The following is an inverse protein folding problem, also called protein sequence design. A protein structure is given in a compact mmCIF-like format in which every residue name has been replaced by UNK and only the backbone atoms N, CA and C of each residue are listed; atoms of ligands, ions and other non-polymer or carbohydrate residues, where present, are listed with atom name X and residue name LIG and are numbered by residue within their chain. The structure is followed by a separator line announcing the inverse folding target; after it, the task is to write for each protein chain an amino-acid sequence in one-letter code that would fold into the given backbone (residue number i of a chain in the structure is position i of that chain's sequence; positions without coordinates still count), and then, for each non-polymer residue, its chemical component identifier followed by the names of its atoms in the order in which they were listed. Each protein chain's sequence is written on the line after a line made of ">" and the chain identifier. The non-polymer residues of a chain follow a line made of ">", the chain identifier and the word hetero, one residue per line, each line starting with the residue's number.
data_IF_077174018093
#
_entry.id   IF_077174018093
#
_cell.length_a   1.000
_cell.length_b   1.000
_cell.length_c   1.000
_cell.angle_alpha   90.00
_cell.angle_beta   90.00
_cell.angle_gamma   90.00
#
_symmetry.space_group_name_H-M   'P 1'
#
loop_
_entity.id
_entity.type
_entity.pdbx_description
1 polymer ?
#
# COMPACT_ATOMS: atom_id res chain seq x y z
N UNK A 1 25.37 11.12 2.94
CA UNK A 1 24.12 10.08 1.96
C UNK A 1 23.69 9.19 3.20
N UNK A 2 22.61 9.43 3.78
CA UNK A 2 21.85 8.32 4.44
C UNK A 2 21.60 7.02 4.01
N UNK A 3 22.58 6.17 4.45
CA UNK A 3 21.86 4.40 3.83
C UNK A 3 20.64 4.76 4.46
N UNK A 4 19.55 4.40 3.35
CA UNK A 4 18.21 4.15 3.64
C UNK A 4 18.36 2.52 3.44
N UNK A 5 17.74 2.36 4.16
CA UNK A 5 17.39 0.64 4.63
C UNK A 5 16.62 0.39 3.03
N UNK A 6 17.08 -1.16 2.48
CA UNK A 6 15.90 -1.85 1.75
C UNK A 6 14.98 -2.24 2.19
N UNK A 7 13.50 -1.84 1.53
CA UNK A 7 12.54 -2.22 1.68
C UNK A 7 12.07 -3.75 2.07
N UNK A 8 11.59 -4.48 3.23
CA UNK A 8 11.54 -5.93 2.47
C UNK A 8 10.38 -6.37 1.67
N UNK A 9 10.57 -7.78 1.39
CA UNK A 9 9.86 -8.44 0.62
C UNK A 9 7.90 -8.33 1.09
N UNK A 10 8.10 -8.70 2.15
CA UNK A 10 6.94 -8.42 3.18
C UNK A 10 6.03 -7.25 3.38
N UNK A 11 7.27 -6.31 3.44
CA UNK A 11 6.65 -4.91 3.66
C UNK A 11 6.38 -4.37 1.95
N UNK A 12 6.68 -4.68 0.81
CA UNK A 12 6.27 -4.64 -0.29
C UNK A 12 5.10 -5.04 -0.54
N UNK A 13 4.73 -6.19 -0.29
CA UNK A 13 3.67 -6.91 -0.45
C UNK A 13 2.96 -6.42 -0.07
N UNK A 14 2.61 -6.02 1.52
CA UNK A 14 1.78 -4.88 2.60
C UNK A 14 1.35 -4.00 1.55
N UNK A 15 2.57 -3.30 1.29
CA UNK A 15 2.29 -1.63 0.82
C UNK A 15 1.00 -1.96 -0.76
N UNK A 16 1.65 -3.27 -1.34
CA UNK A 16 0.81 -3.40 -2.59
C UNK A 16 -0.79 -3.99 -2.11
N UNK A 17 -0.57 -4.66 -1.39
CA UNK A 17 -2.33 -5.16 -1.26
C UNK A 17 -2.72 -4.08 -0.51
N UNK A 18 -2.67 -3.17 0.25
CA UNK A 18 -3.29 -1.88 1.12
C UNK A 18 -3.73 -0.75 0.11
N UNK A 19 -2.35 -0.90 -1.67
CA UNK A 19 -3.24 0.31 -2.55
C UNK A 19 -4.03 -0.74 -2.99
N UNK A 20 -4.16 -1.85 -3.82
CA UNK A 20 -4.89 -2.70 -3.84
C UNK A 20 -5.98 -2.55 -3.73
N UNK A 21 -6.42 -2.42 -2.21
CA UNK A 21 -7.74 -3.03 -1.49
C UNK A 21 -8.63 -1.06 -1.17
N UNK A 22 -7.60 -0.42 -1.04
CA UNK A 22 -8.04 1.27 -1.21
C UNK A 22 -8.76 1.92 -2.34
N UNK A 23 -7.99 0.94 -3.34
CA UNK A 23 -8.20 1.69 -4.94
C UNK A 23 -10.01 0.88 -5.45
N UNK A 24 -10.11 -0.26 -4.58
CA UNK A 24 -11.26 -1.63 -5.14
C UNK A 24 -12.58 -1.03 -4.35
N UNK A 25 -12.23 0.04 -3.30
CA UNK A 25 -13.51 0.59 -2.30
C UNK A 25 -14.92 0.99 -3.09
N UNK A 26 -14.70 1.73 -4.23
CA UNK A 26 -15.81 1.88 -5.31
C UNK A 26 -16.13 0.54 -6.29
N UNK A 27 -15.31 -0.40 -6.22
CA UNK A 27 -16.06 -1.88 -6.58
C UNK A 27 -15.27 -1.35 -7.83
N UNK A 28 -14.56 -0.88 -8.57
CA UNK A 28 -13.63 -0.69 -9.98
C UNK A 28 -11.92 -0.66 -9.76
N UNK A 29 -11.72 -1.20 -10.66
CA UNK A 29 -9.84 -0.77 -10.06
C UNK A 29 -9.65 -0.12 -11.37
N UNK A 30 -9.32 0.91 -11.50
CA UNK A 30 -8.34 2.34 -12.58
C UNK A 30 -7.16 1.70 -12.51
N UNK A 31 -6.82 1.07 -14.28
CA UNK A 31 -5.41 0.81 -14.13
C UNK A 31 -4.56 2.47 -13.64
N UNK A 32 -4.82 3.16 -13.94
CA UNK A 32 -4.03 4.36 -13.14
C UNK A 32 -3.52 4.76 -12.00
N UNK A 33 -4.86 4.39 -10.83
CA UNK A 33 -4.40 3.77 -10.22
C UNK A 33 -3.36 3.08 -9.20
N UNK A 34 -3.41 1.76 -10.18
CA UNK A 34 -2.46 1.07 -10.03
C UNK A 34 -1.08 0.95 -10.69
N UNK A 35 -0.76 1.30 -12.01
CA UNK A 35 0.54 2.03 -12.60
C UNK A 35 1.25 2.61 -11.32
N UNK A 36 1.38 3.88 -10.31
CA UNK A 36 1.98 4.33 -9.51
C UNK A 36 2.33 2.70 -8.60
N UNK A 37 1.81 2.43 -8.49
CA UNK A 37 1.72 0.79 -7.48
C UNK A 37 2.90 0.26 -7.88
N UNK A 38 2.96 -0.33 -9.31
CA UNK A 38 3.64 -1.28 -9.89
C UNK A 38 4.25 -0.54 -10.15
N UNK A 39 5.20 0.13 -10.33
CA UNK A 39 6.34 1.76 -10.52
C UNK A 39 7.37 1.48 -9.00
N UNK A 40 6.52 1.69 -8.10
CA UNK A 40 7.17 1.96 -6.78
C UNK A 40 7.52 0.62 -6.44
N UNK A 41 6.84 -0.99 -6.23
CA UNK A 41 7.07 -1.63 -6.21
C UNK A 41 8.69 -1.87 -7.17
N UNK A 42 8.34 -2.08 -8.61
CA UNK A 42 9.62 -2.54 -9.33
C UNK A 42 11.22 -1.51 -8.92
N UNK A 43 11.05 -0.31 -8.98
CA UNK A 43 11.84 0.34 -8.43
C UNK A 43 12.83 0.09 -6.66
N UNK A 44 12.06 -0.49 -6.12
CA UNK A 44 12.43 -0.92 -4.89
C UNK A 44 12.54 -2.51 -4.64
N UNK A 45 12.23 -3.38 -5.62
CA UNK A 45 12.77 -4.93 -6.04
C UNK A 45 13.71 -5.19 -5.97
N UNK A 46 14.49 -6.27 -4.84
CA UNK A 46 15.91 -6.60 -4.85
C UNK A 46 16.16 -8.15 -5.66
N UNK A 47 16.92 -8.02 -5.34
CA UNK A 47 17.38 -9.32 -5.95
C UNK A 47 17.70 -10.27 -4.98
N UNK A 48 17.20 -11.50 -5.46
CA UNK A 48 16.59 -12.49 -3.87
C UNK A 48 14.98 -12.45 -3.94
N UNK A 49 14.86 -11.53 -4.06
CA UNK A 49 13.15 -11.54 -3.54
C UNK A 49 12.02 -12.24 -4.28
N UNK A 50 12.85 -13.04 -5.58
CA UNK A 50 12.01 -13.83 -6.56
C UNK A 50 11.31 -12.89 -7.73
N UNK A 51 10.25 -13.28 -8.27
CA UNK A 51 9.27 -13.33 -9.51
C UNK A 51 8.36 -12.00 -9.02
N UNK A 52 8.36 -10.97 -9.36
CA UNK A 52 7.76 -9.98 -8.73
C UNK A 52 5.98 -9.99 -9.94
N UNK A 53 6.17 -10.85 -10.41
CA UNK A 53 4.46 -11.30 -11.03
C UNK A 53 3.81 -12.04 -9.87
N UNK A 54 4.91 -13.10 -8.80
CA UNK A 54 4.15 -13.79 -7.87
C UNK A 54 3.90 -13.42 -6.55
N UNK A 55 4.52 -11.64 -6.39
CA UNK A 55 4.17 -10.66 -5.51
C UNK A 55 2.71 -10.07 -5.70
N UNK A 56 2.75 -9.83 -7.63
CA UNK A 56 1.42 -9.19 -7.97
C UNK A 56 0.32 -10.17 -7.35
N UNK A 57 0.24 -11.19 -7.90
CA UNK A 57 -0.74 -12.90 -7.10
C UNK A 57 -0.81 -12.73 -5.89
N UNK A 58 0.29 -12.81 -4.51
CA UNK A 58 -0.11 -13.02 -3.06
C UNK A 58 -0.34 -11.96 -3.08
N UNK A 59 -0.35 -10.55 -3.53
CA UNK A 59 -0.58 -8.92 -3.01
C UNK A 59 -2.51 -8.64 -3.61
N UNK A 60 -2.66 -9.44 -4.72
CA UNK A 60 -4.12 -9.06 -4.97
C UNK A 60 -5.00 -10.51 -4.25
N UNK A 61 -4.27 -11.37 -4.01
CA UNK A 61 -4.80 -12.32 -2.97
C UNK A 61 -5.17 -11.76 -1.54
N UNK A 62 -3.85 -11.53 -0.93
CA UNK A 62 -4.34 -10.78 0.41
C UNK A 62 -5.54 -9.47 0.17
N UNK A 63 -5.25 -8.89 -0.53
CA UNK A 63 -6.44 -7.58 -1.22
C UNK A 63 -7.56 -8.11 -1.03
N UNK A 64 -7.94 -8.92 -1.67
CA UNK A 64 -9.07 -9.61 -1.39
C UNK A 64 -9.41 -9.99 -0.08
N UNK A 65 -8.79 -10.55 0.55
CA UNK A 65 -8.85 -10.58 2.16
C UNK A 65 -9.25 -10.07 3.01
N UNK A 66 -8.69 -8.59 2.46
CA UNK A 66 -8.92 -7.64 3.11
C UNK A 66 -10.18 -6.99 3.05
N UNK A 67 -10.97 -6.76 1.86
CA UNK A 67 -11.95 -6.33 1.18
C UNK A 67 -13.32 -7.39 1.10
N UNK A 68 -12.67 -8.81 1.74
CA UNK A 68 -13.81 -9.49 2.34
C UNK A 68 -14.02 -9.77 4.28
N UNK A 69 -12.77 -9.17 4.62
CA UNK A 69 -13.30 -8.98 6.08
C UNK A 69 -14.34 -7.71 6.53
N UNK A 70 -14.63 -8.26 7.96
CA UNK A 70 -15.82 -7.49 8.21
C UNK A 70 -15.70 -6.29 8.63
N UNK A 71 -14.37 -6.23 8.53
CA UNK A 71 -13.47 -5.19 9.40
C UNK A 71 -12.54 -4.16 8.60
N UNK A 72 -12.96 -3.64 7.29
CA UNK A 72 -11.98 -2.96 6.22
C UNK A 72 -10.91 -2.39 7.05
N UNK A 73 -11.54 -1.04 8.02
CA UNK A 73 -10.38 -0.62 9.02
C UNK A 73 -9.71 -1.21 10.06
N UNK A 74 -9.81 -2.33 10.51
CA UNK A 74 -9.67 -2.90 10.98
C UNK A 74 -8.25 -3.49 10.45
N UNK A 75 -8.44 -4.59 9.28
CA UNK A 75 -7.57 -4.77 8.51
C UNK A 75 -6.41 -3.87 7.98
N UNK A 76 -6.64 -2.77 7.62
CA UNK A 76 -6.03 -1.77 6.92
C UNK A 76 -5.03 -1.00 7.70
N UNK A 77 -5.75 -1.12 9.62
CA UNK A 77 -4.99 -0.64 10.52
C UNK A 77 -4.21 -1.52 10.95
N UNK A 78 -3.82 -2.45 10.85
CA UNK A 78 -3.37 -3.76 11.01
C UNK A 78 -2.24 -4.04 10.11
N UNK A 79 -2.04 -3.79 9.13
CA UNK A 79 -1.18 -3.18 8.26
C UNK A 79 -0.16 -1.87 8.18
N UNK A 80 -1.51 -0.39 8.20
CA UNK A 80 -0.53 0.52 9.05
C UNK A 80 0.42 0.16 9.96
N UNK A 81 0.08 -0.66 11.06
CA UNK A 81 0.90 -0.73 12.36
C UNK A 81 1.94 -1.36 12.11
N UNK A 82 1.86 -2.63 11.17
CA UNK A 82 2.79 -3.40 10.91
C UNK A 82 4.10 -2.93 9.83
N UNK A 83 3.75 -1.75 8.97
CA UNK A 83 4.66 -0.88 8.28
C UNK A 83 4.69 0.19 9.02
N UNK A 84 4.60 0.51 10.11
CA UNK A 84 4.56 1.80 11.14
C UNK A 84 5.99 1.23 11.92
N UNK A 85 5.84 -0.16 12.58
CA UNK A 85 7.15 -0.88 13.02
C UNK A 85 7.81 -0.92 12.58
N UNK A 86 8.17 -1.49 10.75
CA UNK A 86 8.94 -2.12 10.13
C UNK A 86 9.73 -0.77 9.19
N UNK A 87 9.05 0.21 8.88
CA UNK A 87 9.45 1.47 7.52
C UNK A 87 10.36 2.33 8.71
N UNK A 88 11.55 2.71 7.84
CA UNK A 88 12.27 4.16 8.22
C UNK A 88 11.34 5.39 7.87
N UNK A 89 11.63 6.45 8.67
CA UNK A 89 10.34 7.77 8.15
C UNK A 89 10.58 8.49 6.80
N UNK A 90 12.14 7.76 5.97
CA UNK A 90 12.06 8.60 4.49
C UNK A 90 10.97 7.06 3.74
N UNK A 91 11.15 5.91 4.29
CA UNK A 91 10.03 5.14 3.55
C UNK A 91 8.76 5.39 4.10
N UNK A 92 8.33 5.87 5.41
CA UNK A 92 7.21 5.78 5.24
C UNK A 92 5.99 7.15 4.76
N UNK A 93 7.07 8.54 4.79
CA UNK A 93 6.52 9.52 3.49
C UNK A 93 6.44 8.91 2.42
N UNK A 94 7.61 8.30 1.89
CA UNK A 94 7.26 7.68 0.44
C UNK A 94 6.09 6.75 -0.08
N UNK A 95 5.51 5.94 1.11
CA UNK A 95 4.35 4.86 1.35
C UNK A 95 3.25 6.09 1.36
N UNK A 96 3.06 6.69 2.03
CA UNK A 96 2.06 7.77 2.19
C UNK A 96 1.28 8.83 0.83
N UNK A 97 3.02 9.01 0.58
CA UNK A 97 3.05 9.73 -0.92
C UNK A 97 2.47 8.87 -2.35
N UNK A 98 2.91 7.48 -1.99
CA UNK A 98 2.31 6.52 -2.90
C UNK A 98 0.99 6.45 -2.63
N UNK A 99 0.08 6.20 -1.49
CA UNK A 99 -1.70 5.90 -1.56
C UNK A 99 -1.88 7.64 -1.60
N UNK A 100 -1.50 8.51 -1.43
CA UNK A 100 -2.08 9.80 -1.66
C UNK A 100 -1.80 9.94 -3.51
N UNK A 101 -0.97 9.50 -3.87
CA UNK A 101 -1.11 9.35 -5.29
C UNK A 101 -2.06 8.57 -6.12
N UNK A 102 -2.20 7.25 -5.54
CA UNK A 102 -3.55 6.26 -5.50
C UNK A 102 -4.87 6.67 -5.70
N UNK A 103 -5.19 7.11 -4.21
CA UNK A 103 -6.53 8.27 -3.94
C UNK A 103 -6.57 9.06 -4.60
N UNK A 104 -5.91 10.09 -5.98
CA UNK A 104 -6.33 10.83 -6.60
C UNK A 104 -6.03 10.89 -7.67
N UNK A 105 -5.98 9.66 -8.58
CA UNK A 105 -5.75 9.31 -9.59
C UNK A 105 -6.78 9.36 -10.93
N UNK A 106 -7.88 9.11 -10.02
CA UNK A 106 -9.06 9.26 -10.97
C UNK A 106 -9.80 10.13 -10.34
N UNK A 107 -9.42 11.44 -9.86
CA UNK A 107 -9.55 12.88 -9.38
C UNK A 107 -11.23 12.74 -8.55
N UNK A 108 -11.51 11.63 -8.36
CA UNK A 108 -12.58 11.91 -7.14
C UNK A 108 -12.46 11.44 -5.61
N UNK A 109 -11.81 12.42 -5.13
CA UNK A 109 -11.68 11.48 -3.40
C UNK A 109 -12.99 11.33 -2.64
N UNK A 110 -13.23 10.07 -2.79
CA UNK A 110 -14.61 9.40 -1.70
C UNK A 110 -13.57 9.52 -0.24
N UNK A 111 -15.05 9.55 0.26
CA UNK A 111 -14.71 10.03 2.06
C UNK A 111 -14.13 9.00 2.79
N UNK A 112 -14.70 7.93 2.06
CA UNK A 112 -13.77 6.31 2.31
C UNK A 112 -12.73 5.82 2.69
N UNK A 113 -12.05 6.24 1.24
CA UNK A 113 -10.50 6.36 0.82
C UNK A 113 -9.77 7.83 1.70
N UNK A 114 -10.42 8.75 1.64
CA UNK A 114 -9.66 10.11 2.92
C UNK A 114 -9.69 9.15 4.45
N UNK A 115 -11.12 8.33 4.57
CA UNK A 115 -10.58 7.71 6.03
C UNK A 115 -9.52 6.69 6.38
N UNK A 116 -9.47 5.60 5.01
CA UNK A 116 -8.09 4.44 5.39
C UNK A 116 -6.72 5.44 4.81
N UNK A 117 -6.70 6.29 4.55
CA UNK A 117 -5.18 6.93 4.25
C UNK A 117 -5.55 7.51 5.59
N UNK A 118 -6.18 8.51 6.63
CA UNK A 118 -5.46 8.43 7.74
C UNK A 118 -5.14 7.88 8.82
N UNK A 119 -5.87 6.72 8.55
CA UNK A 119 -5.34 5.66 9.63
C UNK A 119 -3.27 5.54 9.16
N UNK A 120 -3.34 5.44 7.99
CA UNK A 120 -1.83 5.20 7.71
C UNK A 120 -0.62 6.67 8.28
N UNK A 121 -1.62 8.09 8.02
CA UNK A 121 -0.90 9.17 8.39
C UNK A 121 -1.00 8.85 9.84
N UNK A 122 -2.32 9.05 10.66
CA UNK A 122 -2.09 8.61 12.55
C UNK A 122 -0.86 7.84 12.65
N UNK A 123 -0.86 6.17 11.91
CA UNK A 123 0.48 5.19 12.33
C UNK A 123 1.64 5.59 12.08
N UNK A 124 1.89 6.39 11.01
CA UNK A 124 3.16 6.79 10.99
C UNK A 124 4.15 8.40 11.15
N UNK A 125 2.90 8.47 12.08
CA UNK A 125 3.22 9.87 12.95
C UNK A 125 3.09 9.55 14.29
N UNK A 126 2.99 8.43 14.57
CA UNK A 126 2.68 7.99 16.56
C UNK A 126 4.04 6.99 16.52
#
# INVERSE_FOLDING_TARGET
>A
MSDQQPYRREDLEKIFSACIAMSTLDGEIHLDEIKPVVSFIEGRWQSGYGDINKLSEEANESALEILKSHSLYKSLGGIAESLSGSLDQGQKDAVLKLLSTVLHADGEGHEMEHGMYAIFVRKFES
#
